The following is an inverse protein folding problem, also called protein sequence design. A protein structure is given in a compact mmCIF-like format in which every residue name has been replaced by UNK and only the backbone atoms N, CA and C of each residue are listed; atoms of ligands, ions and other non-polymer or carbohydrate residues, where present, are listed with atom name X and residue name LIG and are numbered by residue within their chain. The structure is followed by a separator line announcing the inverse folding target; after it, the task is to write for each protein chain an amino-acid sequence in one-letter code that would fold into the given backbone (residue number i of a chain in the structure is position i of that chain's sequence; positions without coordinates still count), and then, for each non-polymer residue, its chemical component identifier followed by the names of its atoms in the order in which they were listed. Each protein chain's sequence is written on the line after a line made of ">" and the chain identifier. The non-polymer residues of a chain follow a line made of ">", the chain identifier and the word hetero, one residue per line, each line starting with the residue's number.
data_IF_429820405890
#
_entry.id   IF_429820405890
#
_cell.length_a   1.000
_cell.length_b   1.000
_cell.length_c   1.000
_cell.angle_alpha   90.00
_cell.angle_beta   90.00
_cell.angle_gamma   90.00
#
_symmetry.space_group_name_H-M   'P 1'
#
loop_
_entity.id
_entity.type
_entity.pdbx_description
1 polymer ?
#
# COMPACT_ATOMS: atom_id res chain seq x y z
N UNK A 1 -0.15 9.97 17.19
CA UNK A 1 -0.14 8.90 15.56
C UNK A 1 0.80 7.37 15.58
N UNK A 2 0.72 7.02 15.92
CA UNK A 2 1.89 5.38 14.95
C UNK A 2 2.27 5.46 13.28
N UNK A 3 3.55 5.16 13.53
CA UNK A 3 4.04 5.10 12.07
C UNK A 3 4.00 3.56 11.41
N UNK A 4 3.43 3.31 10.42
CA UNK A 4 3.39 2.18 9.93
C UNK A 4 4.24 2.13 8.44
N UNK A 5 4.62 1.00 8.60
CA UNK A 5 5.28 0.46 7.26
C UNK A 5 4.62 -0.79 7.16
N UNK A 6 4.04 -0.71 5.62
CA UNK A 6 2.70 -1.50 5.02
C UNK A 6 3.76 -2.19 3.60
N UNK A 7 3.77 -3.79 3.71
CA UNK A 7 4.71 -4.29 2.61
C UNK A 7 3.58 -5.10 1.96
N UNK A 8 3.45 -4.97 0.69
CA UNK A 8 1.81 -5.76 -0.08
C UNK A 8 2.58 -6.44 -1.05
N UNK A 9 2.19 -7.70 -1.01
CA UNK A 9 2.91 -8.43 -2.49
C UNK A 9 1.77 -9.00 -3.30
N UNK A 10 2.04 -8.42 -4.62
CA UNK A 10 0.99 -9.17 -5.67
C UNK A 10 0.47 -10.19 -5.72
N UNK A 11 -0.31 -11.16 -6.22
CA UNK A 11 -1.19 -12.38 -6.43
C UNK A 11 -0.29 -12.60 -8.07
N UNK A 12 0.26 -13.94 -8.17
CA UNK A 12 0.58 -13.93 -9.79
C UNK A 12 -0.27 -13.39 -10.79
N UNK A 13 0.43 -13.38 -11.86
CA UNK A 13 -0.31 -13.01 -12.93
C UNK A 13 -1.02 -11.58 -12.71
N UNK A 14 -1.10 -10.71 -12.05
CA UNK A 14 -2.07 -10.08 -11.62
C UNK A 14 -1.20 -8.50 -12.15
N UNK A 15 -0.48 -8.34 -12.66
CA UNK A 15 0.00 -7.02 -13.00
C UNK A 15 -0.88 -6.19 -14.07
N UNK A 16 -1.74 -6.31 -14.77
CA UNK A 16 -3.07 -5.75 -15.52
C UNK A 16 -4.04 -5.57 -14.30
N UNK A 17 -4.64 -5.68 -13.53
CA UNK A 17 -5.36 -5.44 -12.86
C UNK A 17 -4.81 -4.32 -12.03
N UNK A 18 -2.89 -4.41 -11.14
CA UNK A 18 -2.83 -3.37 -11.04
C UNK A 18 -2.94 -2.50 -11.61
N UNK A 19 -2.46 -2.30 -12.94
CA UNK A 19 -2.49 -0.99 -13.75
C UNK A 19 -3.66 -0.43 -14.29
N UNK A 20 -5.04 -1.64 -14.40
CA UNK A 20 -6.14 -1.06 -14.66
C UNK A 20 -6.78 0.01 -13.54
N UNK A 21 -5.88 -0.66 -12.16
CA UNK A 21 -6.70 -0.01 -10.52
C UNK A 21 -5.34 1.53 -10.21
N UNK A 22 -4.78 1.25 -11.19
CA UNK A 22 -3.60 2.45 -10.37
C UNK A 22 -4.11 3.38 -9.98
N UNK A 23 -5.24 4.18 -11.05
CA UNK A 23 -5.17 5.85 -11.03
C UNK A 23 -5.98 5.69 -9.19
N UNK A 24 -6.83 5.28 -9.51
CA UNK A 24 -7.88 4.97 -8.04
C UNK A 24 -7.58 4.70 -6.99
N UNK A 25 -5.86 4.06 -6.89
CA UNK A 25 -5.31 3.43 -5.70
C UNK A 25 -4.47 5.08 -5.31
N UNK A 26 -3.84 5.79 -6.43
CA UNK A 26 -3.11 6.71 -6.31
C UNK A 26 -3.28 7.81 -5.74
N UNK A 27 -5.75 8.09 -6.05
CA UNK A 27 -6.26 9.06 -5.68
C UNK A 27 -6.84 8.53 -4.19
N UNK A 28 -6.61 7.40 -4.03
CA UNK A 28 -7.10 6.97 -2.92
C UNK A 28 -5.96 7.04 -1.56
N UNK A 29 -4.73 7.30 -1.74
CA UNK A 29 -3.62 7.78 -1.06
C UNK A 29 -3.63 9.08 -0.96
N UNK A 30 -4.13 9.90 -2.35
CA UNK A 30 -3.44 11.11 -1.39
C UNK A 30 -4.64 11.31 -0.74
N UNK A 31 -6.10 11.23 -0.13
CA UNK A 31 -6.54 11.25 0.98
C UNK A 31 -5.91 11.46 1.74
N UNK A 32 -4.82 10.81 2.35
CA UNK A 32 -4.27 10.32 3.62
C UNK A 32 -3.16 11.67 3.86
N UNK A 33 -3.26 12.60 2.22
CA UNK A 33 -2.31 13.67 2.76
C UNK A 33 -0.81 14.10 3.51
N UNK A 34 -0.58 14.82 4.26
CA UNK A 34 0.57 15.05 5.36
C UNK A 34 0.86 13.00 6.65
N UNK A 35 -0.53 12.27 6.50
CA UNK A 35 -0.39 10.92 6.94
C UNK A 35 0.55 9.94 5.96
N UNK A 36 0.58 10.20 4.61
CA UNK A 36 1.21 9.47 4.18
C UNK A 36 2.53 9.97 4.13
N UNK A 37 3.83 9.18 4.21
CA UNK A 37 5.00 9.37 4.88
C UNK A 37 5.95 9.20 3.29
N UNK A 38 5.94 8.10 2.74
CA UNK A 38 5.95 7.54 1.10
C UNK A 38 5.06 6.80 0.60
N UNK A 39 5.02 6.14 -0.62
CA UNK A 39 4.12 4.97 -1.36
C UNK A 39 5.30 4.64 -2.48
N UNK A 40 5.36 3.88 -2.73
CA UNK A 40 5.62 3.17 -4.06
C UNK A 40 5.49 1.79 -4.35
N UNK A 41 5.74 1.55 -5.57
CA UNK A 41 5.64 -0.06 -5.85
C UNK A 41 7.03 -0.80 -5.93
N UNK A 42 7.05 -2.24 -5.22
CA UNK A 42 8.07 -3.08 -5.11
C UNK A 42 8.08 -3.81 -7.12
N UNK A 43 9.52 -3.56 -7.55
CA UNK A 43 9.63 -3.70 -8.97
C UNK A 43 10.42 -5.29 -8.77
N UNK A 44 9.82 -5.93 -9.86
CA UNK A 44 10.70 -7.33 -9.95
C UNK A 44 11.78 -6.88 -10.76
N UNK A 45 12.70 -7.86 -11.06
CA UNK A 45 14.13 -7.55 -12.04
C UNK A 45 14.39 -7.30 -13.66
N UNK A 46 12.73 -6.91 -13.39
CA UNK A 46 12.55 -6.42 -15.38
C UNK A 46 11.66 -4.87 -15.20
N UNK A 47 11.95 -4.62 -14.18
CA UNK A 47 10.89 -3.35 -13.79
C UNK A 47 9.83 -3.41 -13.80
N UNK A 48 8.90 -4.27 -13.36
CA UNK A 48 7.47 -4.34 -13.67
C UNK A 48 7.05 -4.50 -11.79
N UNK A 49 5.90 -3.45 -11.94
CA UNK A 49 5.69 -3.61 -10.24
C UNK A 49 5.01 -5.18 -10.22
N UNK A 50 5.44 -5.28 -8.41
CA UNK A 50 4.89 -7.10 -8.25
C UNK A 50 4.40 -6.50 -7.10
N UNK A 51 4.36 -5.58 -6.54
CA UNK A 51 3.61 -5.05 -4.97
C UNK A 51 3.67 -3.84 -4.31
N UNK A 52 3.70 -3.23 -3.16
CA UNK A 52 3.83 -2.03 -3.23
C UNK A 52 3.98 -1.57 -1.50
N UNK A 53 4.92 -0.74 -1.29
CA UNK A 53 5.60 -0.19 0.19
C UNK A 53 4.76 0.99 0.67
N UNK A 54 4.15 1.32 1.77
CA UNK A 54 3.28 2.29 2.48
C UNK A 54 3.87 2.52 3.43
N UNK A 55 4.42 3.60 3.69
CA UNK A 55 5.06 4.02 5.16
C UNK A 55 3.86 5.47 5.81
N UNK A 56 3.36 5.04 6.34
CA UNK A 56 2.21 6.55 6.51
C UNK A 56 1.70 5.81 8.27
N UNK A 57 0.82 7.38 8.27
CA UNK A 57 0.41 6.99 9.94
C UNK A 57 -0.98 7.11 10.14
N UNK A 58 -0.99 6.40 11.30
CA UNK A 58 -2.47 6.29 11.96
C UNK A 58 -2.52 6.20 13.29
N UNK A 59 -3.64 6.48 14.27
CA UNK A 59 -4.00 6.50 15.46
C UNK A 59 -3.82 4.96 15.79
N UNK A 60 -4.37 4.12 15.25
CA UNK A 60 -3.66 2.72 15.79
C UNK A 60 -3.87 1.50 14.63
N UNK A 61 -3.82 0.63 15.00
CA UNK A 61 -4.04 -1.08 14.34
C UNK A 61 -5.02 -1.06 13.52
N UNK A 62 -5.97 -0.52 14.15
CA UNK A 62 -7.61 -1.17 13.73
C UNK A 62 -8.14 0.09 12.45
N UNK A 63 -7.93 1.52 12.56
CA UNK A 63 -7.95 2.64 11.67
C UNK A 63 -7.03 2.16 10.34
N UNK A 64 -6.21 1.78 10.72
CA UNK A 64 -4.95 1.04 9.72
C UNK A 64 -5.51 0.15 8.84
N UNK A 65 -6.08 -0.86 9.37
CA UNK A 65 -6.59 -1.94 8.99
C UNK A 65 -8.29 -1.40 8.26
N UNK A 66 -8.80 -0.07 8.50
CA UNK A 66 -9.60 -0.12 7.88
C UNK A 66 -9.21 0.72 6.61
N UNK A 67 -8.59 1.27 6.79
CA UNK A 67 -7.69 2.64 5.82
C UNK A 67 -7.10 1.23 4.53
N UNK A 68 -6.37 0.14 4.71
CA UNK A 68 -6.01 -0.87 4.09
C UNK A 68 -7.16 -1.86 3.39
N UNK A 69 -8.04 -1.98 3.75
CA UNK A 69 -9.28 -2.95 3.59
C UNK A 69 -10.03 -2.21 2.30
N UNK A 70 -10.11 -0.57 2.78
CA UNK A 70 -11.09 -0.03 1.47
C UNK A 70 -10.23 0.38 0.20
N UNK A 71 -8.92 0.24 0.36
CA UNK A 71 -7.59 0.25 -0.61
C UNK A 71 -8.44 -0.34 -2.01
N UNK A 72 -8.55 0.51 -3.32
CA UNK A 72 -8.67 -0.30 -4.36
C UNK A 72 -8.27 -1.44 -4.73
N UNK A 73 -6.89 -1.39 -4.90
CA UNK A 73 -5.90 -2.39 -4.87
C UNK A 73 -6.92 -3.71 -4.22
N UNK A 74 -6.90 -3.33 -2.61
CA UNK A 74 -7.65 -4.60 -1.69
C UNK A 74 -8.64 -4.79 -2.53
N UNK A 75 -9.67 -4.32 -2.33
CA UNK A 75 -10.69 -4.18 -2.97
C UNK A 75 -11.07 -5.24 -4.20
N UNK A 76 -9.86 -5.34 -5.60
CA UNK A 76 -10.12 -5.95 -6.44
C UNK A 76 -9.56 -7.63 -6.12
N UNK A 77 -9.08 -7.59 -4.88
CA UNK A 77 -8.23 -8.70 -4.43
C UNK A 77 -6.62 -9.19 -5.07
N UNK A 78 -5.89 -7.84 -5.40
CA UNK A 78 -4.85 -7.84 -6.09
C UNK A 78 -3.58 -8.28 -5.15
N UNK A 79 -3.52 -8.19 -3.76
CA UNK A 79 -2.67 -8.85 -2.76
C UNK A 79 -2.56 -10.12 -2.63
N UNK A 80 -1.20 -10.77 -2.30
CA UNK A 80 -1.57 -12.47 -1.84
C UNK A 80 -1.00 -12.06 -0.34
N UNK A 81 -0.23 -11.13 -0.05
CA UNK A 81 -0.05 -10.67 1.39
C UNK A 81 0.15 -9.49 1.56
N UNK A 82 -0.05 -8.72 2.85
CA UNK A 82 0.03 -7.17 3.47
C UNK A 82 0.53 -7.95 4.89
N UNK A 83 1.70 -7.62 5.03
CA UNK A 83 2.48 -6.98 6.41
C UNK A 83 2.38 -6.11 6.87
N UNK A 84 2.39 -5.50 7.90
CA UNK A 84 2.52 -4.47 8.64
C UNK A 84 3.23 -4.27 9.63
N UNK A 85 3.92 -3.41 10.08
CA UNK A 85 4.94 -3.62 10.87
C UNK A 85 4.75 -1.91 11.44
N UNK A 86 5.00 -1.85 12.75
CA UNK A 86 5.74 -0.59 13.18
C UNK A 86 7.05 0.17 12.93
N UNK A 87 6.82 1.17 12.77
CA UNK A 87 8.06 2.07 11.98
C UNK A 87 8.80 3.33 12.70
N UNK A 88 10.06 3.27 12.91
CA UNK A 88 10.64 4.64 13.19
C UNK A 88 11.22 5.01 12.13
N UNK A 89 10.49 6.24 12.16
CA UNK A 89 11.44 7.28 11.07
C UNK A 89 12.79 8.29 11.62
N UNK A 90 14.16 7.68 11.21
CA UNK A 90 15.39 8.21 11.60
C UNK A 90 15.64 9.50 10.68
N UNK A 91 15.26 9.64 9.31
CA UNK A 91 15.76 10.48 8.15
C UNK A 91 14.14 11.30 7.85
#
# INVERSE_FOLDING_TARGET
>A
MKTYIVTCLDKKNCLKKRMTNRELHLEYLKGLKNKLILAGPILNKTNKPKGSVLILMFQNRTKLNNFLKNDPYSKVGLFESVKIEIFKRVF
#
